data_IF_521507643718
#
_entry.id   IF_521507643718
#
_cell.length_a   1.000
_cell.length_b   1.000
_cell.length_c   1.000
_cell.angle_alpha   90.00
_cell.angle_beta   90.00
_cell.angle_gamma   90.00
#
_symmetry.space_group_name_H-M   'P 1'
#
loop_
_entity.id
_entity.type
_entity.pdbx_description
1 polymer ?
#
# COMPACT_ATOMS: atom_id res chain seq x y z
N UNK A 1 17.08 -6.74 -17.51
CA UNK A 1 17.07 -5.77 -18.41
C UNK A 1 15.89 -4.97 -17.89
N UNK A 2 16.33 -3.58 -17.74
CA UNK A 2 15.00 -2.88 -16.77
C UNK A 2 14.64 -1.81 -18.39
N UNK A 3 13.64 -1.68 -18.62
CA UNK A 3 12.86 -0.22 -19.49
C UNK A 3 11.86 0.21 -18.77
N UNK A 4 12.07 2.01 -18.58
CA UNK A 4 10.51 2.80 -18.96
C UNK A 4 10.53 3.42 -19.83
N UNK A 5 9.32 3.53 -19.37
CA UNK A 5 7.96 3.48 -20.80
C UNK A 5 7.45 5.01 -20.03
N UNK A 6 7.26 6.29 -20.68
CA UNK A 6 6.47 7.31 -21.01
C UNK A 6 6.02 7.37 -21.88
N UNK A 7 4.24 7.82 -21.46
CA UNK A 7 3.60 8.65 -22.44
C UNK A 7 2.50 9.23 -21.62
N UNK A 8 1.64 10.51 -21.81
CA UNK A 8 0.78 10.98 -21.31
C UNK A 8 -0.72 9.93 -21.64
N UNK A 9 -1.54 10.46 -20.40
CA UNK A 9 -2.37 9.27 -20.35
C UNK A 9 -3.60 9.32 -21.81
N UNK A 10 -4.30 7.72 -21.80
CA UNK A 10 -4.61 7.24 -23.22
C UNK A 10 -3.74 6.96 -24.15
N UNK A 11 -2.41 7.14 -23.90
CA UNK A 11 -1.49 6.60 -25.16
C UNK A 11 -1.63 5.08 -25.26
N UNK A 12 -2.34 4.34 -24.74
CA UNK A 12 -1.98 2.98 -24.85
C UNK A 12 -1.48 1.93 -23.98
N UNK A 13 -0.29 3.15 -23.33
CA UNK A 13 0.48 2.36 -21.85
C UNK A 13 0.78 1.13 -21.11
N UNK A 14 -1.04 0.87 -21.00
CA UNK A 14 -1.62 -0.22 -20.17
C UNK A 14 -1.23 -1.83 -21.72
N UNK A 15 -1.97 -1.00 -23.16
CA UNK A 15 -1.61 -2.41 -23.77
C UNK A 15 -0.41 -2.42 -23.92
N UNK A 16 0.64 -1.86 -24.20
CA UNK A 16 1.81 -2.05 -24.61
C UNK A 16 2.85 -2.72 -23.67
N UNK A 17 2.31 -2.17 -21.86
CA UNK A 17 2.23 -3.04 -21.39
C UNK A 17 2.18 -4.72 -21.25
N UNK A 18 0.86 -4.99 -21.93
CA UNK A 18 0.11 -6.72 -21.98
C UNK A 18 0.60 -6.95 -22.97
N UNK A 19 0.98 -5.97 -23.93
CA UNK A 19 2.12 -6.74 -24.98
C UNK A 19 3.44 -7.55 -25.28
N UNK A 20 3.80 -6.52 -23.67
CA UNK A 20 5.34 -7.36 -23.28
C UNK A 20 4.93 -8.57 -22.37
N UNK A 21 3.68 -8.48 -21.62
CA UNK A 21 3.14 -10.19 -20.95
C UNK A 21 3.04 -10.87 -22.00
N UNK A 22 2.78 -10.98 -23.02
CA UNK A 22 2.54 -11.79 -24.50
C UNK A 22 3.83 -12.41 -24.79
N UNK A 23 4.56 -11.27 -25.06
CA UNK A 23 6.32 -11.35 -25.36
C UNK A 23 6.60 -12.34 -24.77
N UNK A 24 6.84 -12.23 -23.27
CA UNK A 24 7.31 -13.28 -22.54
C UNK A 24 6.90 -14.70 -22.35
N UNK A 25 5.52 -14.50 -22.34
CA UNK A 25 4.84 -15.98 -22.68
C UNK A 25 5.01 -16.68 -23.58
N UNK A 26 5.18 -16.06 -24.90
CA UNK A 26 5.99 -16.63 -25.90
C UNK A 26 7.02 -17.29 -25.64
N UNK A 27 7.90 -16.58 -25.19
CA UNK A 27 9.60 -16.73 -24.82
C UNK A 27 9.42 -18.17 -23.84
N UNK A 28 8.20 -18.35 -23.42
CA UNK A 28 8.54 -19.28 -22.30
C UNK A 28 8.32 -19.04 -20.89
N UNK A 29 8.46 -17.95 -20.59
CA UNK A 29 7.87 -17.28 -18.95
C UNK A 29 6.73 -18.42 -18.61
N UNK A 30 6.83 -18.41 -17.34
CA UNK A 30 5.17 -19.35 -16.99
C UNK A 30 4.73 -18.68 -15.92
N UNK A 31 3.23 -18.00 -16.66
CA UNK A 31 1.96 -16.75 -15.99
C UNK A 31 2.32 -16.39 -14.94
N UNK A 32 2.78 -17.42 -13.45
CA UNK A 32 2.70 -17.35 -12.17
C UNK A 32 4.25 -16.50 -12.24
N UNK A 33 5.36 -17.05 -12.64
CA UNK A 33 6.16 -15.72 -12.70
C UNK A 33 6.70 -14.41 -13.12
N UNK A 34 5.34 -13.84 -13.60
CA UNK A 34 5.39 -12.58 -14.14
C UNK A 34 4.51 -11.71 -13.09
N UNK A 35 5.50 -10.84 -12.28
CA UNK A 35 4.69 -10.17 -11.93
C UNK A 35 3.68 -8.32 -12.55
N UNK A 36 3.12 -8.27 -12.09
CA UNK A 36 1.95 -7.46 -12.97
C UNK A 36 1.82 -6.25 -11.85
N UNK A 37 2.15 -5.36 -11.36
CA UNK A 37 1.62 -4.61 -10.66
C UNK A 37 1.10 -3.12 -10.68
N UNK A 38 -0.28 -2.81 -10.16
CA UNK A 38 -1.31 -1.81 -10.51
C UNK A 38 -1.23 -0.98 -9.27
N UNK A 39 -1.40 0.38 -9.53
CA UNK A 39 -1.19 1.32 -8.15
C UNK A 39 -2.63 1.05 -7.45
N UNK A 40 -4.05 0.87 -8.52
CA UNK A 40 -5.46 -0.21 -8.07
C UNK A 40 -5.46 -0.90 -8.22
N UNK A 41 -6.76 -1.51 -7.28
CA UNK A 41 -7.22 -3.21 -7.55
C UNK A 41 -7.69 -2.98 -9.05
N UNK A 42 -8.66 -1.75 -9.28
CA UNK A 42 -9.36 -1.97 -10.74
C UNK A 42 -8.62 -2.24 -11.64
N UNK A 43 -7.40 -1.34 -11.84
CA UNK A 43 -6.52 -1.12 -12.79
C UNK A 43 -6.06 -2.79 -13.06
N UNK A 44 -5.59 -3.44 -11.86
CA UNK A 44 -4.63 -4.75 -11.77
C UNK A 44 -6.04 -5.73 -12.33
N UNK A 45 -7.50 -6.01 -11.38
CA UNK A 45 -8.22 -6.32 -11.92
C UNK A 45 -8.73 -6.32 -13.76
N UNK A 46 -8.53 -5.34 -14.20
CA UNK A 46 -8.73 -5.25 -15.41
C UNK A 46 -7.38 -5.63 -16.08
N UNK A 47 -6.08 -5.41 -16.09
CA UNK A 47 -4.97 -5.82 -16.59
C UNK A 47 -4.97 -7.87 -16.45
N UNK A 48 -5.34 -8.61 -15.25
CA UNK A 48 -5.94 -9.63 -15.49
C UNK A 48 -6.51 -9.93 -16.11
N UNK A 49 -7.79 -9.62 -16.05
CA UNK A 49 -8.82 -10.07 -17.21
C UNK A 49 -8.64 -10.16 -18.38
N UNK A 50 -7.93 -8.60 -18.85
CA UNK A 50 -7.41 -8.68 -20.63
C UNK A 50 -6.60 -9.88 -20.76
N UNK A 51 -5.42 -9.86 -19.69
CA UNK A 51 -4.46 -11.22 -20.27
C UNK A 51 -4.88 -12.50 -20.09
N UNK A 52 -5.81 -12.52 -19.03
CA UNK A 52 -6.45 -14.14 -18.93
C UNK A 52 -7.71 -14.47 -20.43
N UNK A 53 -8.16 -13.32 -20.99
CA UNK A 53 -8.91 -13.55 -22.12
C UNK A 53 -7.97 -13.48 -23.35
N UNK A 54 -7.43 -12.74 -23.33
CA UNK A 54 -6.18 -12.88 -24.46
C UNK A 54 -5.22 -13.46 -24.78
N UNK A 55 -4.63 -14.61 -24.01
CA UNK A 55 -3.92 -15.34 -23.96
C UNK A 55 -4.05 -16.53 -23.87
N UNK A 56 -5.54 -16.59 -23.51
CA UNK A 56 -6.08 -18.01 -23.32
C UNK A 56 -5.49 -18.70 -21.96
N UNK A 57 -4.64 -17.77 -21.15
CA UNK A 57 -4.94 -18.76 -19.55
C UNK A 57 -6.38 -18.24 -18.45
N UNK A 58 -6.14 -19.22 -17.46
CA UNK A 58 -7.08 -19.27 -16.90
C UNK A 58 -6.34 -18.13 -15.22
N UNK A 59 -7.27 -16.91 -15.10
CA UNK A 59 -6.77 -16.11 -13.83
C UNK A 59 -5.72 -16.06 -12.98
N UNK A 60 -6.05 -17.75 -12.51
CA UNK A 60 -5.50 -18.41 -11.40
C UNK A 60 -4.07 -18.46 -11.88
N UNK A 61 -3.56 -18.24 -12.96
CA UNK A 61 -2.37 -18.22 -13.41
C UNK A 61 -1.57 -17.35 -13.13
N UNK A 62 -2.14 -16.16 -13.63
CA UNK A 62 -1.48 -14.81 -13.13
C UNK A 62 -1.71 -14.63 -11.66
N UNK A 63 -1.43 -15.28 -10.83
CA UNK A 63 -1.36 -15.31 -9.20
C UNK A 63 -0.75 -13.52 -8.95
N UNK A 64 0.09 -12.53 -9.49
CA UNK A 64 0.68 -12.03 -9.44
C UNK A 64 0.66 -10.30 -10.29
N UNK A 65 -0.84 -10.88 -10.62
CA UNK A 65 -1.50 -9.74 -10.86
C UNK A 65 -2.16 -8.73 -10.17
N UNK A 66 -1.46 -7.94 -9.30
CA UNK A 66 -2.21 -7.25 -8.21
C UNK A 66 -1.48 -6.22 -7.76
N UNK A 67 -2.40 -5.14 -6.87
CA UNK A 67 -1.31 -4.16 -6.07
C UNK A 67 -0.21 -4.70 -5.19
N UNK A 68 0.78 -3.64 -4.87
CA UNK A 68 1.75 -4.16 -3.73
C UNK A 68 1.11 -4.61 -2.68
N UNK A 69 0.32 -3.96 -2.13
CA UNK A 69 -0.46 -3.71 -0.52
C UNK A 69 -0.98 -5.66 -0.70
N UNK A 70 -1.52 -5.93 -2.02
CA UNK A 70 -2.25 -7.47 -2.11
C UNK A 70 -1.06 -8.13 -1.42
N UNK A 71 0.26 -7.84 -2.35
CA UNK A 71 0.92 -8.66 -2.57
C UNK A 71 1.62 -8.89 -0.85
N UNK A 72 1.95 -8.02 -0.34
CA UNK A 72 2.33 -7.28 0.87
C UNK A 72 1.07 -8.66 1.79
N UNK A 73 0.04 -8.25 1.79
CA UNK A 73 -0.95 -8.42 2.77
C UNK A 73 -1.22 -10.31 2.37
N UNK A 74 -0.81 -11.12 1.39
CA UNK A 74 -0.73 -12.48 1.56
C UNK A 74 0.82 -13.08 1.63
N UNK A 75 1.69 -12.51 1.52
CA UNK A 75 2.84 -12.40 1.32
C UNK A 75 3.56 -12.61 3.22
N UNK A 76 2.89 -12.17 3.82
CA UNK A 76 2.84 -11.78 4.96
C UNK A 76 1.48 -12.57 6.10
N UNK A 77 0.85 -12.91 5.23
CA UNK A 77 -0.37 -14.53 5.38
C UNK A 77 -1.28 -13.43 6.70
N UNK A 78 -1.47 -12.46 6.22
CA UNK A 78 -2.11 -11.76 7.34
C UNK A 78 -3.89 -12.14 6.73
N UNK A 79 -4.38 -11.66 8.32
CA UNK A 79 -5.99 -11.87 8.04
C UNK A 79 -6.44 -10.18 7.83
N UNK A 80 -7.98 -11.07 7.85
CA UNK A 80 -8.80 -9.42 7.83
C UNK A 80 -9.10 -8.87 9.39
N UNK A 81 -9.14 -9.79 10.00
CA UNK A 81 -8.50 -9.02 11.52
C UNK A 81 -7.36 -8.42 11.50
N UNK A 82 -6.42 -8.97 11.29
CA UNK A 82 -4.79 -8.30 11.28
C UNK A 82 -4.50 -6.62 10.56
N UNK A 83 -5.83 -6.29 9.81
CA UNK A 83 -5.68 -5.29 9.82
C UNK A 83 -6.70 -4.06 10.44
N UNK A 84 -5.89 -3.04 10.34
CA UNK A 84 -6.72 -1.77 11.02
C UNK A 84 -8.40 -1.37 10.21
N UNK A 85 -9.37 -1.20 10.73
CA UNK A 85 -10.68 -1.23 10.59
C UNK A 85 -11.02 0.35 11.06
N UNK A 86 -12.32 0.85 10.88
CA UNK A 86 -13.21 1.26 11.64
C UNK A 86 -13.50 1.61 12.88
N UNK A 87 -14.14 -0.18 13.21
CA UNK A 87 -13.57 -0.16 15.03
C UNK A 87 -12.30 0.10 15.75
N UNK A 88 -11.23 -0.42 15.09
CA UNK A 88 -10.07 -0.32 15.67
C UNK A 88 -9.66 1.56 15.80
N UNK A 89 -10.22 2.27 14.83
CA UNK A 89 -9.63 3.86 14.81
C UNK A 89 -10.78 4.44 15.25
N UNK A 90 -12.70 3.94 15.54
CA UNK A 90 -13.22 4.55 16.70
C UNK A 90 -12.61 3.62 18.23
N UNK A 91 -12.13 3.23 18.53
CA UNK A 91 -11.98 2.35 19.84
C UNK A 91 -10.35 3.22 20.26
N UNK A 92 -9.28 3.41 19.34
CA UNK A 92 -8.21 4.68 19.65
C UNK A 92 -8.72 5.86 20.10
N UNK A 93 -9.44 6.63 19.11
CA UNK A 93 -10.36 7.54 19.39
C UNK A 93 -11.01 7.39 20.67
N UNK A 94 -11.78 6.98 21.58
CA UNK A 94 -12.22 6.99 22.67
C UNK A 94 -11.23 6.70 24.02
N UNK A 95 -10.06 5.84 23.59
CA UNK A 95 -9.10 5.30 24.51
C UNK A 95 -8.48 6.83 24.23
N UNK A 96 -7.87 7.37 23.23
CA UNK A 96 -6.85 8.15 23.16
C UNK A 96 -7.67 9.61 23.68
N UNK A 97 -8.93 9.91 23.80
CA UNK A 97 -9.59 11.17 23.71
C UNK A 97 -9.06 11.77 22.19
N UNK A 98 -8.84 11.71 21.34
CA UNK A 98 -8.61 12.05 20.32
C UNK A 98 -9.83 12.02 19.32
N UNK A 99 -9.75 12.69 17.94
CA UNK A 99 -11.01 12.50 16.98
C UNK A 99 -9.88 11.75 15.93
N UNK A 100 -10.19 10.45 15.24
CA UNK A 100 -9.55 9.82 13.77
C UNK A 100 -10.60 9.44 13.53
N UNK A 101 -10.36 9.13 12.06
CA UNK A 101 -11.37 8.49 11.31
C UNK A 101 -9.72 7.33 10.30
N UNK A 102 -10.68 6.17 10.01
CA UNK A 102 -9.63 5.55 8.78
C UNK A 102 -9.24 6.18 7.98
N UNK A 103 -8.07 6.12 7.55
CA UNK A 103 -7.36 6.85 6.70
C UNK A 103 -7.91 6.18 5.05
N UNK A 104 -8.29 4.68 5.20
CA UNK A 104 -8.90 4.29 4.25
C UNK A 104 -9.89 4.41 3.65
N UNK A 105 -10.88 4.99 4.28
CA UNK A 105 -11.98 4.90 4.11
C UNK A 105 -12.56 6.10 3.14
N UNK A 106 -12.70 5.71 2.21
CA UNK A 106 -12.91 6.96 0.72
C UNK A 106 -13.74 8.15 2.33
N UNK A 107 -13.23 9.29 1.85
CA UNK A 107 -13.73 10.77 2.43
C UNK A 107 -15.33 10.72 1.49
N UNK A 108 -16.23 10.66 1.76
CA UNK A 108 -17.64 11.12 0.73
C UNK A 108 -17.03 12.66 0.48
N UNK A 109 -17.07 13.01 -0.96
CA UNK A 109 -16.38 14.05 -1.29
C UNK A 109 -16.74 15.46 -0.90
N UNK A 110 -17.10 15.45 0.41
CA UNK A 110 -16.98 16.81 0.71
C UNK A 110 -16.78 17.07 2.53
N UNK A 111 -16.26 16.08 3.05
CA UNK A 111 -15.71 15.99 4.21
C UNK A 111 -14.75 16.19 4.58
N UNK A 112 -13.86 17.55 5.23
CA UNK A 112 -12.77 17.48 5.87
C UNK A 112 -12.79 16.44 6.70
N UNK A 113 -11.65 15.60 6.85
CA UNK A 113 -11.12 14.63 7.93
C UNK A 113 -11.34 14.90 9.20
N UNK A 114 -11.40 14.26 9.79
CA UNK A 114 -11.44 14.69 11.68
C UNK A 114 -10.46 15.03 12.38
N UNK A 115 -10.35 16.64 13.05
CA UNK A 115 -9.24 17.13 13.52
C UNK A 115 -7.70 16.61 13.73
N UNK A 116 -7.79 15.59 13.99
CA UNK A 116 -6.54 14.56 14.53
C UNK A 116 -5.75 13.84 13.52
N UNK A 117 -6.93 13.72 12.36
CA UNK A 117 -6.31 13.04 11.22
C UNK A 117 -4.91 13.58 10.15
N UNK A 118 -4.64 14.94 10.64
CA UNK A 118 -3.27 15.54 10.54
C UNK A 118 -2.34 14.44 11.13
N UNK A 119 -2.77 14.24 12.35
CA UNK A 119 -1.30 13.82 13.03
C UNK A 119 -0.84 12.37 12.55
N UNK A 120 -2.04 11.48 12.31
CA UNK A 120 -1.59 10.15 11.54
C UNK A 120 -1.48 10.70 10.43
N UNK A 121 -1.32 11.65 9.30
CA UNK A 121 -1.08 11.36 8.41
C UNK A 121 0.16 11.92 8.38
N UNK A 122 0.92 12.83 9.34
CA UNK A 122 2.03 13.20 9.55
C UNK A 122 3.15 11.81 9.98
N UNK A 123 2.47 11.26 10.85
CA UNK A 123 3.07 9.50 11.10
C UNK A 123 3.32 8.80 9.81
N UNK A 124 1.94 8.53 9.25
CA UNK A 124 2.18 8.10 7.96
C UNK A 124 3.09 8.27 7.62
N UNK A 125 3.10 9.66 6.68
CA UNK A 125 4.46 10.21 5.85
C UNK A 125 5.82 9.95 6.16
N UNK A 126 5.96 10.38 7.67
CA UNK A 126 7.22 9.89 8.21
C UNK A 126 7.73 8.47 8.18
N UNK A 127 6.44 7.21 7.99
CA UNK A 127 6.71 6.26 7.84
C UNK A 127 7.50 6.24 6.22
N UNK A 128 6.33 6.49 5.26
CA UNK A 128 6.61 6.31 3.87
C UNK A 128 8.02 7.03 3.49
N UNK A 129 8.33 7.91 4.19
CA UNK A 129 9.80 9.28 3.74
C UNK A 129 10.71 7.81 5.05
N UNK A 130 10.51 7.48 5.55
CA UNK A 130 11.89 6.88 6.25
C UNK A 130 12.62 7.83 7.61
N UNK A 131 11.72 8.98 7.25
CA UNK A 131 12.17 9.81 8.61
C UNK A 131 11.18 9.47 10.08
N UNK A 132 11.95 10.25 11.04
CA UNK A 132 11.43 10.06 12.48
C UNK A 132 10.02 11.49 12.53
N UNK A 133 8.94 10.70 12.96
CA UNK A 133 8.00 11.51 13.11
C UNK A 133 8.07 12.88 13.49
N UNK A 134 8.90 13.31 13.92
CA UNK A 134 9.30 14.75 14.57
C UNK A 134 10.04 15.14 13.25
N UNK A 135 10.58 15.03 12.51
CA UNK A 135 10.85 15.30 11.63
C UNK A 135 10.28 15.60 10.43
N UNK A 136 9.36 15.01 10.67
CA UNK A 136 7.85 15.50 9.10
C UNK A 136 7.07 15.97 9.81
N UNK A 137 7.04 15.97 11.39
CA UNK A 137 6.46 17.16 11.95
C UNK A 137 6.93 19.03 11.51
N UNK A 138 8.10 18.85 12.09
CA UNK A 138 8.48 20.30 11.75
C UNK A 138 8.95 20.69 10.36
N UNK A 139 8.61 19.70 9.45
CA UNK A 139 8.62 20.18 7.76
C UNK A 139 8.00 21.86 7.91
N UNK A 140 8.29 23.01 7.21
CA UNK A 140 7.65 24.04 6.92
C UNK A 140 6.59 23.90 6.56
N UNK A 141 6.32 23.07 5.20
CA UNK A 141 4.93 22.79 4.70
C UNK A 141 3.83 22.15 5.67
N UNK A 142 4.49 21.17 7.00
CA UNK A 142 2.60 20.66 7.72
C UNK A 142 2.35 22.13 8.35
N UNK A 143 2.56 23.18 8.67
CA UNK A 143 1.64 24.40 9.00
C UNK A 143 1.90 24.36 10.60
N UNK A 144 1.39 25.37 11.59
CA UNK A 144 1.06 25.56 12.78
C UNK A 144 -0.40 24.38 13.70
N UNK A 145 -0.04 23.28 14.02
CA UNK A 145 -0.90 22.63 14.47
C UNK A 145 -1.05 22.86 15.90
N UNK A 146 -2.51 22.51 16.58
CA UNK A 146 -2.83 22.74 17.99
C UNK A 146 -2.19 21.28 18.49
N UNK A 147 -1.89 21.49 19.82
CA UNK A 147 -1.51 20.92 21.09
C UNK A 147 0.06 20.24 20.41
N UNK A 148 0.54 20.58 19.16
CA UNK A 148 2.11 20.57 18.51
C UNK A 148 2.89 18.90 18.68
N UNK A 149 3.85 19.08 18.90
CA UNK A 149 4.63 17.88 19.26
C UNK A 149 4.51 16.89 19.99
N UNK A 150 4.28 17.50 21.15
CA UNK A 150 3.16 16.46 22.89
C UNK A 150 2.65 15.90 21.74
N UNK A 151 1.52 16.29 21.09
CA UNK A 151 -0.14 15.43 20.92
C UNK A 151 0.63 14.44 19.65
N UNK A 152 1.77 14.69 18.76
CA UNK A 152 1.65 13.84 17.84
C UNK A 152 2.13 12.48 18.77
N UNK A 153 3.50 12.63 19.30
CA UNK A 153 4.29 11.64 20.11
C UNK A 153 3.73 10.98 21.22
N UNK A 154 2.13 11.64 21.28
CA UNK A 154 0.40 10.62 22.37
C UNK A 154 0.50 10.18 21.04
N UNK A 155 -0.28 10.51 19.97
CA UNK A 155 -0.67 9.72 19.19
C UNK A 155 -0.03 8.49 18.43
N UNK A 156 1.16 8.84 18.52
CA UNK A 156 1.97 7.94 17.73
C UNK A 156 2.38 6.81 18.34
N UNK A 157 2.64 7.05 20.19
CA UNK A 157 3.28 6.02 20.91
C UNK A 157 1.54 5.06 21.24
N UNK A 158 0.60 5.82 21.40
CA UNK A 158 -0.68 5.38 21.14
C UNK A 158 -1.35 4.26 20.34
N UNK A 159 -0.78 4.70 18.86
CA UNK A 159 -0.87 4.00 17.76
C UNK A 159 -0.11 2.86 17.81
N UNK A 160 1.26 2.95 18.34
CA UNK A 160 2.33 1.62 18.08
C UNK A 160 1.47 0.79 18.98
N UNK A 161 1.53 1.45 20.34
CA UNK A 161 0.91 0.45 21.53
C UNK A 161 -0.28 -0.16 21.11
N UNK A 162 -1.25 -0.03 20.63
CA UNK A 162 -2.50 -0.53 20.19
C UNK A 162 -2.35 -1.64 19.26
N UNK A 163 -1.28 -1.29 18.13
CA UNK A 163 -0.87 -2.15 17.06
C UNK A 163 0.04 -3.69 17.52
N UNK A 164 0.51 -3.12 18.29
CA UNK A 164 2.42 -4.12 18.48
C UNK A 164 2.64 -4.21 19.90
N UNK A 165 1.42 -3.84 20.92
CA UNK A 165 1.71 -3.68 22.48
C UNK A 165 1.34 -4.62 23.38
N UNK A 166 0.92 -5.83 22.08
CA UNK A 166 0.20 -7.46 22.63
C UNK A 166 -1.12 -7.02 23.27
N UNK A 167 -1.45 -6.05 22.84
CA UNK A 167 -3.04 -5.81 23.45
C UNK A 167 -4.20 -6.76 23.06
N UNK A 168 -3.73 -7.05 21.66
CA UNK A 168 -4.26 -8.20 21.14
C UNK A 168 -3.23 -9.09 20.90
N UNK A 169 -4.06 -11.17 20.23
CA UNK A 169 -3.73 -11.77 20.19
C UNK A 169 -2.24 -11.94 19.17
N UNK A 170 -2.97 -11.18 17.68
CA UNK A 170 -1.83 -10.87 16.89
C UNK A 170 -1.78 -9.00 16.91
N UNK A 171 -0.42 -9.05 15.91
CA UNK A 171 -0.45 -7.34 15.73
C UNK A 171 -1.67 -7.09 14.76
N UNK A 172 -1.49 -5.67 14.89
CA UNK A 172 -2.76 -5.12 13.58
C UNK A 172 -1.70 -4.56 13.25
N UNK A 173 -2.29 -4.27 11.64
CA UNK A 173 -1.13 -3.68 10.75
C UNK A 173 -2.44 -2.31 9.71
N UNK A 174 -1.85 -1.06 9.93
CA UNK A 174 -2.56 0.23 8.78
C UNK A 174 -1.35 -0.59 7.28
N UNK A 175 -2.14 -0.17 6.14
CA UNK A 175 -1.71 -0.43 5.04
C UNK A 175 0.04 0.28 4.80
N UNK A 176 0.78 1.59 5.85
CA UNK A 176 2.13 1.73 5.46
C UNK A 176 2.64 0.63 6.51
N UNK A 177 2.23 0.31 7.17
CA UNK A 177 2.67 -1.17 8.11
C UNK A 177 2.89 -1.95 7.27
N UNK A 178 1.75 -2.62 6.76
CA UNK A 178 2.11 -4.18 6.11
C UNK A 178 3.20 -3.92 5.16
N UNK A 179 3.61 -2.89 4.08
CA UNK A 179 4.53 -2.23 3.32
C UNK A 179 5.67 -2.46 3.82
N UNK A 180 6.17 -1.93 5.23
CA UNK A 180 7.58 -1.79 6.03
C UNK A 180 7.61 -3.04 6.55
N UNK A 181 6.72 -3.86 6.70
CA UNK A 181 6.96 -5.18 7.36
C UNK A 181 7.51 -6.14 6.08
N UNK A 182 6.42 -6.20 5.07
CA UNK A 182 7.03 -6.91 3.79
C UNK A 182 8.27 -6.85 3.18
N UNK A 183 9.02 -5.29 3.43
CA UNK A 183 10.21 -4.85 3.02
C UNK A 183 11.45 -5.30 3.87
N UNK A 184 10.67 -5.75 5.20
CA UNK A 184 12.01 -6.09 5.91
C UNK A 184 12.13 -7.76 5.91
N UNK A 185 11.22 -8.40 4.82
CA UNK A 185 11.05 -9.94 5.04
C UNK A 185 12.97 -10.65 4.41
N UNK A 186 13.13 -11.07 4.69
CA UNK A 186 14.62 -12.08 3.98
C UNK A 186 14.09 -11.92 2.17
N UNK A 187 15.42 -11.94 1.55
CA UNK A 187 15.50 -12.05 0.06
C UNK A 187 14.37 -13.46 -0.18
N UNK A 188 14.95 -14.56 0.59
CA UNK A 188 14.78 -15.96 0.49
C UNK A 188 13.48 -15.80 0.11
N UNK A 189 12.69 -15.58 1.06
CA UNK A 189 11.16 -15.56 1.23
C UNK A 189 9.97 -14.75 0.39
N UNK A 190 10.98 -13.59 -0.16
CA UNK A 190 10.39 -13.01 -1.46
C UNK A 190 9.79 -13.99 -2.83
N UNK A 191 8.57 -13.98 -3.20
CA UNK A 191 8.52 -14.58 -4.62
C UNK A 191 9.59 -14.18 -5.78
N UNK A 192 9.68 -15.30 -6.56
CA UNK A 192 10.49 -15.06 -7.33
C UNK A 192 10.09 -14.49 -8.76
N UNK A 193 10.17 -13.74 -9.40
CA UNK A 193 9.60 -13.10 -11.00
C UNK A 193 10.65 -13.34 -11.89
N UNK A 194 10.55 -13.44 -13.15
CA UNK A 194 11.51 -13.73 -14.28
C UNK A 194 11.33 -11.94 -14.89
N UNK A 195 10.03 -12.06 -14.66
CA UNK A 195 9.61 -10.92 -15.05
C UNK A 195 8.92 -9.81 -14.55
N UNK A 196 8.89 -8.58 -14.11
CA UNK A 196 8.44 -7.17 -13.28
C UNK A 196 7.69 -6.67 -14.28
N UNK A 197 6.35 -5.97 -14.00
CA UNK A 197 5.84 -5.15 -14.89
C UNK A 197 5.24 -3.77 -13.68
N UNK A 198 5.63 -2.70 -13.73
CA UNK A 198 4.83 -1.56 -13.29
C UNK A 198 4.23 -0.84 -14.01
N UNK A 199 2.92 -0.23 -13.36
CA UNK A 199 1.53 0.22 -14.23
C UNK A 199 1.52 1.33 -13.52
N UNK A 200 1.27 2.76 -13.88
CA UNK A 200 1.38 3.94 -13.34
C UNK A 200 2.63 3.66 -12.16
N UNK A 201 3.88 3.91 -12.54
CA UNK A 201 5.16 3.63 -11.37
C UNK A 201 5.39 5.26 -10.79
N UNK A 202 4.69 5.95 -11.55
CA UNK A 202 5.05 7.64 -11.04
C UNK A 202 3.90 7.77 -9.55
N UNK A 203 3.06 7.25 -9.56
CA UNK A 203 2.49 6.79 -8.45
C UNK A 203 2.80 6.24 -7.26
N UNK A 204 4.01 5.55 -7.33
CA UNK A 204 4.22 4.64 -6.14
C UNK A 204 4.82 5.53 -5.26
N UNK A 205 4.29 5.44 -4.15
CA UNK A 205 5.48 5.66 -3.03
C UNK A 205 7.09 5.70 -2.99
N UNK A 206 7.55 5.54 -1.77
CA UNK A 206 9.23 4.82 -1.84
C UNK A 206 9.10 4.33 -0.66
N UNK A 207 8.01 3.39 -0.27
CA UNK A 207 8.03 2.52 -0.05
C UNK A 207 7.30 1.13 -0.80
N UNK A 208 6.92 1.95 -1.98
CA UNK A 208 6.81 0.40 -2.98
C UNK A 208 8.08 0.35 -4.21
#
# INVERSE_FOLDING_TARGET
MRKIIFGPPGTGKTTYLLQLVEKELKNGVAPNKIGYFAFTKKAAEEALSRAATTFKYDTKDFRHFRTLHSLAYRELSLREEDVMNDEDYSFLSNKLQIKLSNPNKKVEKYGAGLPDDVFTRIIDLSKINGIPAKQQFDNPTTGHLPGGWLKLDYIERGLHEYKFGGVFPRKKYDYTDMLIQFNKRDVDLMPEFDVVIIDEAQDLSWLQ
#
